data_IF_283988096726
#
_entry.id   IF_283988096726
#
_cell.length_a   1.000
_cell.length_b   1.000
_cell.length_c   1.000
_cell.angle_alpha   90.00
_cell.angle_beta   90.00
_cell.angle_gamma   90.00
#
_symmetry.space_group_name_H-M   'P 1'
#
loop_
_entity.id
_entity.type
_entity.pdbx_description
1 polymer ?
#
# COMPACT_ATOMS: atom_id res chain seq x y z
N UNK A 1 24.98 28.10 0.02
CA UNK A 1 23.90 28.76 -0.57
C UNK A 1 24.27 30.10 -1.40
N UNK A 2 24.69 29.69 -2.75
CA UNK A 2 25.09 30.76 -3.95
C UNK A 2 24.17 30.99 -5.23
N UNK A 3 23.00 30.09 -5.25
CA UNK A 3 22.73 30.12 -6.99
C UNK A 3 20.94 30.66 -6.52
N UNK A 4 20.37 31.11 -5.40
CA UNK A 4 19.36 31.54 -5.65
C UNK A 4 19.30 33.04 -5.47
N UNK A 5 20.27 34.19 -5.58
CA UNK A 5 19.66 35.37 -5.60
C UNK A 5 19.48 35.93 -7.11
N UNK A 6 19.60 35.10 -8.02
CA UNK A 6 19.00 36.29 -9.24
C UNK A 6 17.65 36.07 -9.42
N UNK A 7 16.84 35.45 -8.87
CA UNK A 7 14.87 35.21 -9.41
C UNK A 7 14.59 36.61 -8.66
N UNK A 8 14.95 36.76 -7.67
CA UNK A 8 14.35 37.96 -6.61
C UNK A 8 15.05 39.58 -7.07
N UNK A 9 15.30 39.34 -7.89
CA UNK A 9 15.50 41.35 -8.61
C UNK A 9 14.73 41.24 -9.66
N UNK A 10 14.02 40.45 -10.37
CA UNK A 10 13.02 40.18 -11.40
C UNK A 10 11.44 40.54 -11.02
N UNK A 11 11.44 41.12 -9.90
CA UNK A 11 9.88 41.22 -9.55
C UNK A 11 10.25 42.11 -8.49
N UNK A 12 9.61 43.23 -8.29
CA UNK A 12 10.55 44.56 -7.65
C UNK A 12 9.87 44.52 -6.22
N UNK A 13 10.08 43.40 -5.50
CA UNK A 13 9.80 43.50 -3.92
C UNK A 13 10.99 43.58 -2.56
N UNK A 14 10.93 45.08 -2.68
CA UNK A 14 12.10 45.22 -1.64
C UNK A 14 11.80 45.58 -0.62
N UNK A 15 10.63 45.11 -0.08
CA UNK A 15 9.15 45.43 1.39
C UNK A 15 9.34 43.80 2.01
N UNK A 16 10.13 43.27 1.54
CA UNK A 16 9.77 41.56 2.28
C UNK A 16 10.80 41.12 2.82
N UNK A 17 11.99 41.89 2.61
CA UNK A 17 13.46 41.26 3.24
C UNK A 17 13.44 42.20 4.80
N UNK A 18 12.96 43.31 4.64
CA UNK A 18 12.64 43.61 6.26
C UNK A 18 11.40 43.13 7.46
N UNK A 19 10.95 42.61 6.57
CA UNK A 19 9.54 41.67 7.10
C UNK A 19 10.02 40.54 8.05
N UNK A 20 11.59 39.71 7.10
CA UNK A 20 11.51 38.53 7.35
C UNK A 20 13.14 38.62 8.84
N UNK A 21 13.96 39.73 8.59
CA UNK A 21 14.86 39.91 9.56
C UNK A 21 14.50 40.67 11.12
N UNK A 22 13.12 41.14 11.07
CA UNK A 22 12.51 41.70 12.21
C UNK A 22 11.80 40.64 13.42
N UNK A 23 11.63 39.41 13.38
CA UNK A 23 11.57 38.00 14.19
C UNK A 23 12.20 37.56 14.37
N UNK A 24 13.53 37.41 13.90
CA UNK A 24 14.42 36.79 15.45
C UNK A 24 15.23 37.77 15.93
N UNK A 25 14.61 37.65 17.10
CA UNK A 25 15.55 38.38 18.48
C UNK A 25 14.64 39.26 19.32
N UNK A 26 13.91 38.58 20.27
CA UNK A 26 14.28 39.46 21.48
C UNK A 26 14.15 38.13 22.74
N UNK A 27 14.92 37.73 23.74
CA UNK A 27 14.61 37.25 24.62
C UNK A 27 13.71 37.57 25.71
N UNK A 28 12.38 37.12 26.40
CA UNK A 28 11.74 37.75 27.22
C UNK A 28 11.76 36.19 28.29
N UNK A 29 11.72 36.86 29.79
CA UNK A 29 12.08 36.45 30.89
C UNK A 29 10.32 36.29 31.43
N UNK A 30 10.04 34.36 31.11
CA UNK A 30 8.55 34.30 31.61
C UNK A 30 8.52 33.99 33.04
N UNK A 31 7.68 35.14 33.58
CA UNK A 31 6.95 35.06 34.86
C UNK A 31 5.35 34.82 34.49
N UNK A 32 4.98 33.28 34.74
CA UNK A 32 4.21 32.74 34.22
C UNK A 32 2.39 33.28 35.25
N UNK A 33 1.72 33.68 34.85
CA UNK A 33 -0.08 33.76 35.45
C UNK A 33 -0.42 32.78 35.40
N UNK A 34 -1.35 32.21 36.84
CA UNK A 34 -2.12 31.34 37.10
C UNK A 34 -3.79 31.24 36.08
N UNK A 35 -3.31 31.71 35.06
CA UNK A 35 -4.78 32.13 34.09
C UNK A 35 -4.32 32.10 32.57
N UNK A 36 -2.99 31.72 32.08
CA UNK A 36 -2.97 31.70 30.74
C UNK A 36 -3.13 30.16 30.37
N UNK A 37 -4.00 30.50 28.96
CA UNK A 37 -5.04 29.09 28.27
C UNK A 37 -3.39 28.41 28.18
N UNK A 38 -3.63 26.84 28.66
CA UNK A 38 -2.78 25.87 28.63
C UNK A 38 -2.48 25.77 27.12
N UNK A 39 -1.48 26.19 26.66
CA UNK A 39 -1.26 25.78 24.38
C UNK A 39 -1.55 24.20 24.73
N UNK A 40 -2.41 23.85 23.78
CA UNK A 40 -2.30 21.82 24.14
C UNK A 40 -0.56 21.89 23.62
N UNK A 41 0.43 21.06 24.33
CA UNK A 41 1.49 20.43 23.95
C UNK A 41 1.20 19.51 23.58
N UNK A 42 0.70 19.50 22.16
CA UNK A 42 0.65 17.92 21.21
C UNK A 42 2.08 17.72 20.63
N UNK A 43 2.74 17.76 21.44
CA UNK A 43 3.88 16.81 21.13
C UNK A 43 3.03 15.96 20.49
N UNK A 44 3.38 15.81 18.98
CA UNK A 44 3.27 14.67 18.16
C UNK A 44 4.50 13.75 18.39
N UNK A 45 4.44 12.62 19.06
CA UNK A 45 5.38 12.24 19.21
C UNK A 45 5.64 11.63 18.08
N UNK A 46 6.58 11.80 16.74
CA UNK A 46 6.55 10.90 15.86
C UNK A 46 6.74 9.16 16.36
N UNK A 47 5.55 8.59 16.05
CA UNK A 47 5.69 7.18 16.25
C UNK A 47 7.17 6.66 14.75
N UNK A 48 7.76 6.41 15.53
CA UNK A 48 8.84 5.73 14.85
C UNK A 48 7.66 4.22 14.31
N UNK A 49 7.39 4.40 13.66
CA UNK A 49 6.73 2.50 12.59
C UNK A 49 7.72 2.22 11.79
N UNK A 50 7.43 0.70 11.81
CA UNK A 50 8.35 -0.02 10.42
C UNK A 50 8.18 0.34 9.79
N UNK A 51 8.93 0.52 8.51
CA UNK A 51 8.57 0.85 7.20
C UNK A 51 9.63 -0.44 6.24
N UNK A 52 9.10 0.39 4.50
CA UNK A 52 9.80 -0.75 4.01
C UNK A 52 11.74 -0.83 3.97
N UNK A 53 12.17 0.78 4.57
CA UNK A 53 13.48 0.63 4.27
C UNK A 53 13.78 -0.30 5.55
N UNK A 54 13.60 -0.18 6.59
CA UNK A 54 13.91 -0.74 7.89
C UNK A 54 13.15 -2.04 8.46
N UNK A 55 12.24 -2.54 7.27
CA UNK A 55 11.87 -4.09 7.60
C UNK A 55 12.08 -5.17 6.69
N UNK A 56 13.10 -6.09 7.39
CA UNK A 56 13.59 -6.98 6.36
C UNK A 56 12.70 -7.86 5.70
N UNK A 57 12.86 -7.84 4.33
CA UNK A 57 11.57 -8.48 3.26
C UNK A 57 11.92 -9.20 2.09
N UNK A 58 11.32 -9.95 1.26
CA UNK A 58 11.70 -11.09 0.22
C UNK A 58 10.70 -10.64 -0.43
N UNK A 59 10.84 -9.91 -1.28
CA UNK A 59 9.76 -9.76 -2.32
C UNK A 59 10.43 -10.02 -4.02
N UNK A 60 9.85 -10.78 -4.74
CA UNK A 60 10.62 -11.59 -5.82
C UNK A 60 9.32 -10.48 -7.08
N UNK A 61 10.21 -10.90 -8.02
CA UNK A 61 9.46 -10.30 -9.64
C UNK A 61 9.45 -11.51 -9.84
N UNK A 62 8.48 -12.17 -10.52
CA UNK A 62 8.31 -13.10 -11.81
C UNK A 62 8.14 -12.49 -13.46
N UNK A 63 9.56 -12.84 -14.29
CA UNK A 63 9.77 -12.33 -14.84
C UNK A 63 9.04 -12.96 -16.51
N UNK A 64 9.07 -14.42 -16.33
CA UNK A 64 8.63 -15.29 -17.45
C UNK A 64 7.71 -16.33 -16.66
N UNK A 65 7.30 -16.82 -18.23
CA UNK A 65 5.95 -17.75 -17.90
C UNK A 65 6.72 -19.03 -16.79
N UNK A 66 7.92 -19.33 -16.95
CA UNK A 66 8.39 -20.82 -16.30
C UNK A 66 8.30 -20.80 -15.09
N UNK A 67 8.57 -19.10 -14.05
CA UNK A 67 8.79 -18.97 -13.08
C UNK A 67 7.31 -18.55 -12.36
N UNK A 68 6.87 -17.65 -13.65
CA UNK A 68 4.85 -18.36 -13.03
C UNK A 68 4.47 -19.33 -12.93
N UNK A 69 4.56 -20.52 -13.68
CA UNK A 69 4.36 -21.53 -13.48
C UNK A 69 4.63 -22.62 -12.32
N UNK A 70 5.87 -22.09 -11.44
CA UNK A 70 6.42 -22.67 -10.04
C UNK A 70 5.98 -22.34 -9.86
N UNK A 71 5.31 -20.65 -9.34
CA UNK A 71 4.44 -20.18 -8.22
C UNK A 71 3.39 -20.67 -8.29
N UNK A 72 2.48 -20.65 -9.03
CA UNK A 72 1.47 -21.92 -8.81
C UNK A 72 0.79 -22.56 -8.74
N UNK A 73 1.96 -23.64 -8.77
CA UNK A 73 2.37 -24.70 -8.13
C UNK A 73 2.96 -25.12 -6.27
N UNK A 74 3.22 -23.70 -6.37
CA UNK A 74 3.86 -23.36 -5.03
C UNK A 74 1.99 -22.89 -4.24
N UNK A 75 1.90 -22.09 -4.84
CA UNK A 75 0.39 -21.22 -4.48
C UNK A 75 -0.58 -22.56 -4.17
N UNK A 76 -0.60 -23.49 -5.24
CA UNK A 76 -1.67 -24.85 -4.88
C UNK A 76 -1.82 -25.32 -4.13
N UNK A 77 -0.69 -25.38 -3.21
CA UNK A 77 -0.16 -26.44 -2.30
C UNK A 77 -0.79 -25.56 -1.38
N UNK A 78 -0.69 -24.06 -1.04
CA UNK A 78 -1.17 -23.47 0.45
C UNK A 78 -3.20 -23.53 0.49
N UNK A 79 -3.49 -23.49 1.83
CA UNK A 79 -4.69 -23.23 2.27
C UNK A 79 -5.29 -22.20 2.06
N UNK A 80 -4.53 -21.35 1.90
CA UNK A 80 -4.79 -19.80 2.10
C UNK A 80 -3.58 -18.29 1.31
N UNK A 81 -4.40 -18.01 0.56
CA UNK A 81 -3.64 -16.94 -0.20
C UNK A 81 -3.95 -15.75 0.09
N UNK A 82 -3.53 -14.36 0.08
CA UNK A 82 -3.64 -12.97 0.01
C UNK A 82 -2.98 -12.78 -1.80
N UNK A 83 -4.03 -12.02 -2.67
CA UNK A 83 -4.09 -11.73 -3.60
C UNK A 83 -4.32 -10.20 -3.86
N UNK A 84 -3.90 -9.14 -5.31
CA UNK A 84 -4.28 -8.18 -5.13
C UNK A 84 -4.02 -7.72 -6.35
N UNK A 85 -4.67 -6.88 -7.60
CA UNK A 85 -4.73 -6.37 -8.24
C UNK A 85 -3.80 -5.12 -8.74
N UNK A 86 -3.23 -4.87 -9.60
CA UNK A 86 -2.82 -3.23 -10.03
C UNK A 86 -3.39 -3.03 -11.55
N UNK A 87 -3.91 -1.80 -11.61
CA UNK A 87 -4.97 -1.53 -12.73
C UNK A 87 -4.19 -0.30 -13.73
N UNK A 88 -4.79 0.10 -14.76
CA UNK A 88 -4.46 1.37 -15.38
C UNK A 88 -5.46 2.34 -14.97
N UNK A 89 -7.17 2.16 -14.15
CA UNK A 89 -7.83 2.52 -13.53
C UNK A 89 -8.43 2.49 -12.69
N UNK A 90 -9.32 3.15 -11.45
CA UNK A 90 -10.44 3.12 -10.70
C UNK A 90 -11.70 2.32 -11.06
N UNK A 91 -12.05 2.87 -12.29
CA UNK A 91 -12.89 2.47 -13.26
C UNK A 91 -13.11 0.71 -13.28
N UNK A 92 -13.99 0.10 -13.09
CA UNK A 92 -13.89 -1.47 -12.99
C UNK A 92 -13.90 -1.70 -14.89
N UNK A 93 -14.65 -1.17 -15.06
CA UNK A 93 -14.94 -1.22 -16.76
C UNK A 93 -14.40 -1.07 -17.65
N UNK A 94 -13.26 0.26 -17.43
CA UNK A 94 -12.21 0.66 -17.63
C UNK A 94 -11.06 -0.04 -17.80
N UNK A 95 -10.53 -0.61 -16.41
CA UNK A 95 -9.36 -1.12 -16.16
C UNK A 95 -9.15 -2.22 -16.30
N UNK A 96 -7.32 -2.65 -16.92
CA UNK A 96 -6.99 -3.09 -17.56
C UNK A 96 -5.88 -3.41 -16.24
N UNK A 97 -5.54 -4.99 -16.57
CA UNK A 97 -4.31 -5.43 -15.48
C UNK A 97 -3.20 -4.91 -15.97
N UNK A 98 -2.40 -4.38 -14.86
CA UNK A 98 -1.07 -4.16 -15.01
C UNK A 98 0.05 -5.23 -13.90
N UNK A 99 -0.68 -5.53 -13.54
CA UNK A 99 0.23 -6.78 -12.34
C UNK A 99 -0.38 -7.27 -11.23
N UNK A 100 -0.15 -8.14 -11.25
CA UNK A 100 -1.30 -9.67 -10.54
C UNK A 100 0.03 -9.73 -8.71
N UNK A 101 -0.30 -9.39 -7.77
CA UNK A 101 0.60 -10.18 -6.55
C UNK A 101 0.05 -10.86 -5.42
N UNK A 102 1.31 -11.89 -4.69
CA UNK A 102 0.71 -12.71 -4.13
C UNK A 102 1.27 -12.81 -3.11
N UNK A 103 0.37 -13.49 -2.21
CA UNK A 103 1.44 -13.53 -0.40
C UNK A 103 0.47 -14.83 0.16
N UNK A 104 1.40 -15.85 0.72
CA UNK A 104 0.76 -16.23 2.14
C UNK A 104 1.97 -16.99 2.59
N UNK A 105 2.98 -16.18 2.57
CA UNK A 105 3.94 -16.18 4.29
C UNK A 105 3.84 -14.42 4.41
N UNK A 106 4.23 -14.44 6.09
CA UNK A 106 4.57 -12.75 6.29
C UNK A 106 5.83 -12.78 5.40
N UNK A 107 5.78 -11.14 5.25
CA UNK A 107 6.85 -10.71 4.86
C UNK A 107 7.41 -11.27 3.53
N UNK A 108 7.03 -12.29 2.68
CA UNK A 108 7.43 -12.91 1.97
C UNK A 108 5.98 -12.62 0.96
N UNK A 109 6.45 -11.99 -0.63
CA UNK A 109 5.63 -11.63 -1.39
C UNK A 109 6.30 -11.61 -3.17
N UNK A 110 5.21 -12.06 -3.63
CA UNK A 110 5.50 -12.15 -5.43
C UNK A 110 4.87 -11.67 -6.51
N UNK A 111 5.22 -10.84 -7.13
CA UNK A 111 4.69 -10.23 -8.02
C UNK A 111 4.81 -10.11 -9.68
N UNK A 112 3.98 -10.58 -10.15
CA UNK A 112 3.78 -10.84 -11.51
C UNK A 112 3.11 -9.64 -12.36
N UNK A 113 4.19 -8.54 -13.40
CA UNK A 113 4.01 -8.20 -14.16
C UNK A 113 2.87 -8.88 -15.25
N UNK A 114 2.00 -8.40 -15.84
CA UNK A 114 0.93 -8.92 -16.72
C UNK A 114 1.23 -8.23 -17.75
N UNK A 115 1.39 -9.32 -18.95
CA UNK A 115 2.00 -8.59 -20.30
C UNK A 115 1.25 -8.17 -20.96
N UNK A 116 1.56 -7.33 -21.86
CA UNK A 116 0.28 -6.36 -22.56
C UNK A 116 0.22 -7.33 -24.26
N UNK A 117 1.04 -7.98 -24.30
CA UNK A 117 0.20 -8.94 -25.91
C UNK A 117 -0.69 -10.20 -25.81
N UNK A 118 -1.61 -9.92 -26.02
CA UNK A 118 -2.93 -11.07 -26.20
C UNK A 118 -3.01 -12.17 -26.16
N UNK A 119 -1.63 -12.73 -26.76
CA UNK A 119 -1.49 -14.24 -26.68
C UNK A 119 -0.40 -15.00 -25.31
N UNK A 120 0.10 -13.84 -25.52
CA UNK A 120 0.99 -13.92 -23.74
C UNK A 120 -0.43 -13.74 -22.39
N UNK A 121 -1.10 -13.05 -22.71
CA UNK A 121 -1.88 -12.56 -21.70
C UNK A 121 -2.75 -13.65 -21.30
N UNK A 122 -3.16 -14.41 -22.56
CA UNK A 122 -4.36 -15.47 -22.30
C UNK A 122 -3.54 -16.91 -21.55
N UNK A 123 -2.36 -16.76 -21.86
CA UNK A 123 -1.33 -17.91 -21.35
C UNK A 123 -1.17 -17.91 -19.95
N UNK A 124 -0.77 -16.36 -19.19
CA UNK A 124 -0.82 -15.96 -18.00
C UNK A 124 -2.54 -15.95 -17.40
N UNK A 125 -3.54 -15.93 -17.98
CA UNK A 125 -4.53 -15.94 -17.33
C UNK A 125 -5.17 -17.19 -17.50
N UNK A 126 -4.73 -18.21 -17.98
CA UNK A 126 -4.98 -19.77 -17.77
C UNK A 126 -4.12 -20.48 -16.65
N UNK A 127 -2.81 -19.61 -16.63
CA UNK A 127 -2.09 -20.30 -14.83
C UNK A 127 -2.86 -19.41 -14.00
N UNK A 128 -3.04 -18.25 -13.43
CA UNK A 128 -3.80 -17.21 -12.46
C UNK A 128 -5.36 -18.52 -12.64
N UNK A 129 -6.04 -18.67 -13.51
CA UNK A 129 -7.33 -19.25 -13.55
C UNK A 129 -7.00 -20.87 -12.49
N UNK A 130 -5.84 -21.00 -12.67
CA UNK A 130 -5.56 -22.47 -11.80
C UNK A 130 -5.88 -22.29 -10.33
N UNK A 131 -5.47 -21.02 -9.89
CA UNK A 131 -5.58 -20.76 -8.36
C UNK A 131 -6.94 -20.13 -8.11
N UNK A 132 -7.47 -19.15 -8.89
CA UNK A 132 -8.59 -18.39 -8.41
C UNK A 132 -9.53 -19.25 -8.67
N UNK A 133 -9.92 -20.13 -9.62
CA UNK A 133 -10.85 -21.38 -9.60
C UNK A 133 -11.22 -22.21 -8.52
N UNK A 134 -9.51 -22.39 -7.51
CA UNK A 134 -9.43 -23.73 -7.08
C UNK A 134 -10.42 -23.45 -5.56
N UNK A 135 -11.56 -23.75 -5.25
CA UNK A 135 -12.28 -23.87 -3.83
C UNK A 135 -12.17 -24.33 -3.34
N UNK A 136 -10.57 -25.01 -3.11
CA UNK A 136 -9.78 -25.42 -2.06
C UNK A 136 -8.91 -24.25 -1.23
N UNK A 137 -8.45 -23.38 -1.97
CA UNK A 137 -8.18 -22.32 -1.78
C UNK A 137 -8.77 -20.88 -0.94
N UNK A 138 -8.23 -20.91 0.29
CA UNK A 138 -9.29 -19.39 0.45
C UNK A 138 -8.71 -18.38 -0.26
N UNK A 139 -9.11 -17.21 -0.53
CA UNK A 139 -8.68 -16.10 -1.13
C UNK A 139 -8.59 -15.03 0.10
N UNK A 140 -7.67 -14.08 0.01
CA UNK A 140 -7.67 -13.19 1.25
C UNK A 140 -7.34 -11.45 0.36
N UNK A 141 -7.96 -10.69 0.49
CA UNK A 141 -7.35 -9.63 -0.09
C UNK A 141 -8.22 -8.27 0.86
N UNK A 142 -8.21 -6.85 0.92
CA UNK A 142 -8.66 -5.54 1.18
C UNK A 142 -9.67 -4.94 -0.38
N UNK A 143 -10.73 -5.16 0.31
CA UNK A 143 -12.05 -4.09 -0.93
C UNK A 143 -11.63 -5.48 -2.18
N UNK A 144 -11.85 -6.49 -1.83
CA UNK A 144 -11.27 -7.90 -2.82
C UNK A 144 -12.64 -8.08 -4.02
N UNK A 145 -13.90 -7.47 -3.61
CA UNK A 145 -14.93 -7.10 -5.03
C UNK A 145 -14.25 -6.26 -6.12
N UNK A 146 -13.08 -5.17 -5.73
CA UNK A 146 -12.75 -4.54 -6.57
C UNK A 146 -11.95 -5.77 -7.75
N UNK A 147 -11.26 -6.44 -7.34
CA UNK A 147 -10.21 -7.78 -7.96
C UNK A 147 -11.29 -8.58 -8.32
N UNK A 148 -12.13 -9.34 -8.08
CA UNK A 148 -12.61 -10.10 -8.19
C UNK A 148 -13.47 -9.81 -9.84
N UNK A 149 -14.12 -8.28 -9.65
CA UNK A 149 -14.87 -7.63 -10.88
C UNK A 149 -13.55 -7.22 -11.72
N UNK A 150 -12.69 -6.84 -11.69
CA UNK A 150 -11.77 -6.66 -12.84
C UNK A 150 -11.00 -8.22 -13.38
N UNK A 151 -11.37 -9.14 -12.93
CA UNK A 151 -10.61 -10.85 -13.31
C UNK A 151 -12.38 -10.87 -14.18
N UNK A 152 -13.16 -10.72 -13.61
CA UNK A 152 -14.59 -10.73 -14.41
C UNK A 152 -14.61 -10.56 -15.81
N UNK A 153 -13.72 -9.32 -16.09
CA UNK A 153 -13.78 -9.07 -17.30
C UNK A 153 -12.66 -9.45 -18.38
N UNK A 154 -11.45 -10.33 -17.63
CA UNK A 154 -10.84 -11.20 -18.08
C UNK A 154 -11.92 -12.84 -18.11
N UNK A 155 -12.97 -12.50 -18.33
CA UNK A 155 -14.03 -14.23 -18.41
C UNK A 155 -13.14 -15.03 -16.71
N UNK A 156 -12.47 -14.86 -15.96
CA UNK A 156 -12.51 -15.28 -15.15
C UNK A 156 -13.56 -15.58 -13.43
N UNK A 157 -14.18 -16.63 -13.00
CA UNK A 157 -14.73 -16.51 -11.65
C UNK A 157 -13.55 -16.92 -11.07
N UNK A 158 -13.80 -15.66 -9.52
CA UNK A 158 -13.10 -16.00 -8.66
C UNK A 158 -14.17 -17.22 -7.75
N UNK A 159 -13.31 -18.25 -7.03
CA UNK A 159 -14.18 -19.20 -6.36
C UNK A 159 -13.35 -19.30 -5.02
N UNK A 160 -14.04 -20.57 -4.06
CA UNK A 160 -13.56 -20.69 -2.51
C UNK A 160 -14.06 -19.86 -1.99
N UNK A 161 -13.34 -19.89 -0.90
CA UNK A 161 -13.62 -18.84 0.47
C UNK A 161 -12.79 -17.49 0.21
N UNK A 162 -13.71 -16.33 0.48
CA UNK A 162 -13.30 -15.26 0.23
C UNK A 162 -13.26 -14.66 1.52
N UNK A 163 -12.06 -14.15 2.23
CA UNK A 163 -12.15 -13.11 3.16
C UNK A 163 -11.77 -11.75 3.00
N UNK A 164 -12.34 -10.41 2.99
CA UNK A 164 -12.00 -9.33 2.52
C UNK A 164 -11.78 -8.90 4.51
N UNK A 165 -10.62 -8.22 4.20
CA UNK A 165 -10.15 -7.54 5.41
C UNK A 165 -10.40 -6.18 5.40
N UNK A 166 -11.10 -5.39 4.55
CA UNK A 166 -11.72 -4.25 4.94
C UNK A 166 -13.20 -4.32 5.45
N UNK A 167 -13.73 -5.77 5.17
CA UNK A 167 -15.33 -6.33 5.62
C UNK A 167 -15.27 -6.92 7.15
N UNK A 168 -14.06 -7.42 7.38
CA UNK A 168 -14.08 -7.82 8.72
C UNK A 168 -13.42 -6.51 9.83
N UNK A 169 -12.76 -6.10 9.40
CA UNK A 169 -12.54 -4.65 10.08
C UNK A 169 -13.87 -3.86 10.29
N UNK A 170 -14.78 -3.52 9.16
CA UNK A 170 -15.82 -2.72 9.82
C UNK A 170 -16.65 -3.84 10.39
N UNK A 171 -16.71 -5.19 10.39
CA UNK A 171 -18.16 -5.47 11.58
C UNK A 171 -17.39 -5.80 12.96
N UNK A 172 -16.29 -5.74 12.90
CA UNK A 172 -15.17 -5.92 14.00
C UNK A 172 -15.27 -4.04 14.99
N UNK A 173 -15.30 -2.85 13.76
CA UNK A 173 -14.94 -1.52 14.25
C UNK A 173 -15.77 -0.63 13.54
N UNK A 174 -16.70 -0.79 13.03
CA UNK A 174 -17.92 0.38 12.31
C UNK A 174 -17.23 1.66 12.36
N UNK A 175 -16.80 2.52 13.30
CA UNK A 175 -16.88 4.01 13.56
C UNK A 175 -15.28 4.40 13.01
N UNK A 176 -14.90 3.18 12.99
CA UNK A 176 -12.91 3.62 12.54
C UNK A 176 -12.78 4.31 10.64
N UNK A 177 -11.66 4.23 10.64
CA UNK A 177 -11.51 3.99 9.17
C UNK A 177 -10.74 2.42 8.50
N UNK A 178 -11.44 2.08 7.47
CA UNK A 178 -10.88 1.18 7.24
C UNK A 178 -9.92 1.15 5.62
N UNK A 179 -9.15 1.68 5.50
CA UNK A 179 -8.63 1.93 4.47
C UNK A 179 -6.97 1.34 4.92
N UNK A 180 -6.59 0.71 4.06
CA UNK A 180 -5.04 0.07 4.20
C UNK A 180 -3.84 0.61 5.00
N UNK A 181 -3.65 1.72 4.91
CA UNK A 181 -2.85 2.85 5.58
C UNK A 181 -3.24 2.64 7.39
N UNK A 182 -4.37 2.89 7.33
CA UNK A 182 -4.95 2.94 9.08
C UNK A 182 -4.94 1.56 9.52
N UNK A 183 -5.25 0.52 9.43
CA UNK A 183 -5.14 -0.65 9.74
C UNK A 183 -3.99 -1.17 9.43
N UNK A 184 -2.65 -0.78 8.37
CA UNK A 184 -1.55 -1.20 8.61
C UNK A 184 -1.05 -0.50 9.80
N UNK A 185 -0.59 1.10 10.25
CA UNK A 185 -0.35 1.48 11.18
C UNK A 185 -0.73 1.12 12.96
N UNK A 186 -2.61 0.53 12.72
CA UNK A 186 -3.10 0.31 14.18
C UNK A 186 -2.68 -0.96 14.38
N UNK A 187 -2.13 -2.19 13.58
CA UNK A 187 -2.39 -3.30 13.66
C UNK A 187 -0.71 -3.72 13.80
N UNK A 188 -0.34 -3.61 12.31
CA UNK A 188 1.31 -3.52 12.44
C UNK A 188 2.14 -2.61 13.08
N UNK A 189 1.71 -1.65 13.30
CA UNK A 189 2.75 -0.36 13.74
C UNK A 189 4.05 -0.15 12.55
N UNK A 190 3.69 -0.28 11.51
CA UNK A 190 4.39 0.01 10.25
C UNK A 190 3.43 0.79 9.24
N UNK A 191 3.92 2.11 8.54
CA UNK A 191 3.50 3.05 7.75
C UNK A 191 3.72 2.27 6.30
N UNK A 192 2.58 1.95 5.48
CA UNK A 192 3.08 1.46 3.62
C UNK A 192 3.45 2.75 3.17
N UNK A 193 3.66 2.58 2.21
CA UNK A 193 4.11 3.19 1.17
C UNK A 193 3.31 4.18 0.34
N UNK A 194 3.18 5.54 0.35
CA UNK A 194 1.65 6.39 -0.58
C UNK A 194 1.83 5.89 -2.08
N UNK A 195 1.09 6.10 -2.49
CA UNK A 195 0.69 5.96 -3.73
C UNK A 195 1.14 6.90 -4.66
N UNK A 196 1.45 8.07 -4.31
CA UNK A 196 1.60 9.52 -4.80
C UNK A 196 3.44 9.12 -4.90
N UNK A 197 3.96 8.54 -3.89
CA UNK A 197 5.14 8.48 -4.11
C UNK A 197 5.98 7.15 -5.05
N UNK A 198 5.02 6.52 -5.75
CA UNK A 198 5.25 6.02 -7.05
C UNK A 198 5.08 6.37 -8.27
N UNK A 199 4.37 7.07 -8.15
CA UNK A 199 3.23 7.48 -9.55
C UNK A 199 4.47 8.68 -9.79
N UNK A 200 5.14 9.41 -9.28
CA UNK A 200 6.22 10.62 -9.52
C UNK A 200 7.86 10.09 -9.85
N UNK A 201 8.17 8.59 -9.58
CA UNK A 201 9.19 8.05 -9.94
C UNK A 201 9.36 6.89 -10.94
N UNK A 202 8.37 7.47 -12.34
CA UNK A 202 8.17 6.34 -13.07
C UNK A 202 9.92 6.79 -13.90
N UNK A 203 10.25 6.12 -13.13
CA UNK A 203 11.96 5.86 -14.10
C UNK A 203 12.26 3.79 -14.12
N UNK A 204 11.87 2.93 -14.75
CA UNK A 204 12.34 1.82 -15.12
C UNK A 204 12.69 0.26 -14.39
N UNK A 205 12.48 0.51 -13.05
CA UNK A 205 12.87 -0.56 -11.86
C UNK A 205 12.10 -0.83 -11.21
N UNK A 206 10.74 -1.54 -11.14
CA UNK A 206 9.91 -2.44 -10.76
C UNK A 206 9.20 -1.92 -9.74
N UNK A 207 9.25 -0.74 -9.28
CA UNK A 207 9.19 0.08 -7.88
C UNK A 207 7.58 -0.08 -7.25
N UNK A 208 6.65 -0.38 -8.66
CA UNK A 208 5.46 -0.59 -8.22
C UNK A 208 5.49 -1.79 -7.33
N UNK A 209 6.44 -3.18 -7.42
CA UNK A 209 6.16 -4.41 -6.67
C UNK A 209 6.74 -4.12 -4.99
N UNK A 210 7.07 -2.83 -4.84
CA UNK A 210 7.30 -2.53 -3.34
C UNK A 210 6.35 -1.85 -2.03
N UNK A 211 5.29 -1.59 -2.70
CA UNK A 211 4.12 -0.97 -1.68
C UNK A 211 3.01 -1.77 -1.33
N UNK A 212 2.16 -2.37 -1.83
CA UNK A 212 1.19 -3.03 -1.32
C UNK A 212 1.77 -3.91 -0.13
N UNK A 213 2.88 -4.66 -0.33
CA UNK A 213 2.80 -6.17 -0.28
C UNK A 213 3.56 -6.58 0.76
N UNK A 214 3.69 -5.70 2.18
CA UNK A 214 4.30 -6.57 3.54
C UNK A 214 3.52 -7.06 4.32
N UNK A 215 2.04 -7.36 4.32
CA UNK A 215 0.95 -6.70 4.85
C UNK A 215 -0.56 -7.97 4.87
N UNK A 216 -0.69 -8.59 3.96
CA UNK A 216 -1.68 -9.24 4.33
C UNK A 216 -1.96 -10.47 5.60
N UNK A 217 -0.80 -11.57 5.38
CA UNK A 217 -0.75 -12.64 5.98
C UNK A 217 -0.55 -12.04 7.46
N UNK A 218 0.44 -11.46 8.02
CA UNK A 218 1.15 -10.72 9.03
C UNK A 218 -0.34 -10.09 9.84
N UNK A 219 -1.15 -9.27 8.89
CA UNK A 219 -2.15 -8.20 9.70
C UNK A 219 -3.56 -9.26 9.76
N UNK A 220 -4.16 -10.09 8.92
CA UNK A 220 -4.75 -11.22 9.18
C UNK A 220 -4.81 -12.18 10.23
N UNK A 221 -3.25 -12.78 10.85
CA UNK A 221 -2.97 -13.21 11.57
C UNK A 221 -3.01 -12.45 12.95
N UNK A 222 -3.17 -10.87 13.18
CA UNK A 222 -2.93 -9.90 14.59
C UNK A 222 -3.98 -9.69 14.40
N UNK A 223 -5.10 -9.75 13.80
CA UNK A 223 -6.70 -9.35 13.78
C UNK A 223 -7.61 -10.25 14.25
N UNK A 224 -7.50 -11.82 13.41
CA UNK A 224 -7.49 -12.61 13.78
C UNK A 224 -6.91 -13.24 15.65
N UNK A 225 -6.03 -12.49 15.48
CA UNK A 225 -5.67 -13.43 17.31
C UNK A 225 -5.74 -12.07 18.51
N UNK A 226 -6.03 -11.40 17.85
CA UNK A 226 -6.47 -9.92 18.84
C UNK A 226 -8.01 -9.82 19.21
N UNK A 227 -8.93 -10.99 18.55
CA UNK A 227 -10.46 -11.23 18.86
C UNK A 227 -10.74 -12.64 19.13
N UNK A 228 -9.95 -13.64 18.97
CA UNK A 228 -10.28 -14.73 19.22
C UNK A 228 -9.92 -15.12 20.61
N UNK A 229 -9.04 -14.20 21.44
CA UNK A 229 -9.19 -14.42 23.02
C UNK A 229 -10.06 -13.31 23.54
#
# INVERSE_FOLDING_TARGET
>A
MAKVRPIYQRLNISNLEKRVSARVNKPQTFQATLFDPVAPDMVQQEKMYSNIENTAHNYKVVHNIEELKFLVESILKQKEICFDTETTSLNIFEAELVGISFSWKEKEAYYVPFPKDNETQKTYLEEFSKILLDENIRKIGQNIKFDILVFRNYGIEVKGEIFDTMLAHYLLEPEQRHNMTYLSEKYLKYTPVPIEDLIGKVSNNGLWIQCRWIKFRSMLLKMLMLHIN
#
